data_IF_093606258755
#
_entry.id   IF_093606258755
#
_cell.length_a   1.000
_cell.length_b   1.000
_cell.length_c   1.000
_cell.angle_alpha   90.00
_cell.angle_beta   90.00
_cell.angle_gamma   90.00
#
_symmetry.space_group_name_H-M   'P 1'
#
loop_
_entity.id
_entity.type
_entity.pdbx_description
1 polymer ?
#
# COMPACT_ATOMS: atom_id res chain seq x y z
N UNK A 1 50.01 75.31 14.10
CA UNK A 1 49.89 75.25 13.49
C UNK A 1 48.94 73.36 13.26
N UNK A 2 48.03 73.06 13.16
CA UNK A 2 47.39 71.61 13.60
C UNK A 2 47.08 71.06 12.49
N UNK A 3 47.68 69.90 11.97
CA UNK A 3 48.00 69.58 11.07
C UNK A 3 46.81 68.15 11.28
N UNK A 4 45.74 68.18 10.59
CA UNK A 4 44.57 67.12 10.42
C UNK A 4 45.78 66.28 9.02
N UNK A 5 45.64 64.76 9.71
CA UNK A 5 45.86 63.85 8.95
C UNK A 5 44.50 62.62 9.10
N UNK A 6 43.81 62.99 7.64
CA UNK A 6 42.73 62.28 6.57
C UNK A 6 43.40 60.86 6.02
N UNK A 7 42.91 60.21 7.01
CA UNK A 7 43.34 58.65 6.94
C UNK A 7 42.56 57.89 5.69
N UNK A 8 42.60 57.18 4.81
CA UNK A 8 42.07 56.87 3.47
C UNK A 8 40.98 55.73 3.85
N UNK A 9 40.20 55.30 3.30
CA UNK A 9 38.90 54.78 2.93
C UNK A 9 39.49 53.40 2.82
N UNK A 10 39.79 52.30 3.50
CA UNK A 10 40.36 50.53 2.91
C UNK A 10 39.67 50.08 4.38
N UNK A 11 38.43 49.95 4.26
CA UNK A 11 38.30 49.19 5.12
C UNK A 11 36.20 48.64 5.25
N UNK A 12 36.32 48.85 4.39
CA UNK A 12 34.19 48.47 3.88
C UNK A 12 33.95 47.52 2.95
N UNK A 13 35.08 46.79 1.81
CA UNK A 13 34.57 46.34 0.74
C UNK A 13 34.58 44.40 0.89
N UNK A 14 35.05 44.15 1.98
CA UNK A 14 35.42 42.58 2.26
C UNK A 14 34.56 41.97 2.99
N UNK A 15 33.39 42.01 3.58
CA UNK A 15 32.69 41.48 4.09
C UNK A 15 30.92 40.67 3.60
N UNK A 16 30.88 41.41 1.78
CA UNK A 16 29.72 40.96 1.87
C UNK A 16 29.60 39.94 0.53
N UNK A 17 30.63 39.52 0.44
CA UNK A 17 31.14 38.55 -0.53
C UNK A 17 31.34 37.31 -0.52
N UNK A 18 30.99 36.90 0.88
CA UNK A 18 31.32 35.52 1.24
C UNK A 18 30.35 34.86 2.42
N UNK A 19 28.74 35.90 1.65
CA UNK A 19 27.76 34.64 2.18
C UNK A 19 27.08 33.83 1.38
N UNK A 20 27.97 33.48 0.44
CA UNK A 20 27.30 32.28 -0.71
C UNK A 20 26.71 31.22 0.29
N UNK A 21 25.29 31.56 0.64
CA UNK A 21 24.80 30.42 1.08
C UNK A 21 24.71 29.35 0.29
N UNK A 22 25.07 28.05 0.23
CA UNK A 22 25.43 26.81 0.22
C UNK A 22 23.94 26.75 0.41
N UNK A 23 22.68 27.24 0.16
CA UNK A 23 21.66 26.89 0.55
C UNK A 23 22.01 25.51 -0.39
N UNK A 24 22.15 24.25 -0.25
CA UNK A 24 21.82 23.15 -0.71
C UNK A 24 20.21 22.88 -0.71
N UNK A 25 20.02 23.43 -1.98
CA UNK A 25 18.80 23.26 -2.98
C UNK A 25 19.30 21.60 -3.24
N UNK A 26 18.71 20.77 -2.06
CA UNK A 26 18.15 19.42 -1.45
C UNK A 26 17.02 19.52 -2.74
N UNK A 27 17.57 19.18 -3.67
CA UNK A 27 16.31 18.22 -4.84
C UNK A 27 15.53 17.63 -3.94
N UNK A 28 14.67 17.98 -3.09
CA UNK A 28 13.55 17.41 -2.60
C UNK A 28 13.25 16.76 -4.25
N UNK A 29 13.62 15.33 -4.40
CA UNK A 29 13.18 14.36 -5.77
C UNK A 29 11.41 14.41 -4.93
N UNK A 30 11.04 15.23 -5.92
CA UNK A 30 9.29 15.38 -5.55
C UNK A 30 8.63 14.00 -6.17
N UNK A 31 8.70 13.14 -4.54
CA UNK A 31 8.17 11.88 -4.23
C UNK A 31 6.96 11.77 -6.03
N UNK A 32 7.21 11.31 -6.64
CA UNK A 32 6.29 10.82 -8.05
C UNK A 32 5.25 10.21 -7.74
N UNK A 33 4.03 10.68 -7.51
CA UNK A 33 2.68 9.60 -7.36
C UNK A 33 2.66 8.73 -9.01
N UNK A 34 2.45 7.45 -8.57
CA UNK A 34 2.77 6.60 -9.41
C UNK A 34 1.52 5.48 -9.31
N UNK A 35 1.02 4.38 -10.12
CA UNK A 35 0.41 3.47 -9.88
C UNK A 35 0.89 1.99 -9.84
N UNK A 36 0.13 1.47 -9.28
CA UNK A 36 0.09 -0.30 -9.09
C UNK A 36 0.16 -0.88 -10.61
N UNK A 37 0.75 -2.19 -11.15
CA UNK A 37 0.51 -2.38 -12.29
C UNK A 37 -1.51 -2.35 -12.62
N UNK A 38 -1.49 -2.76 -13.58
CA UNK A 38 -3.60 -3.02 -14.34
C UNK A 38 -3.81 -3.92 -13.56
N UNK A 39 -2.73 -5.37 -13.86
CA UNK A 39 -3.07 -6.62 -13.10
C UNK A 39 -1.90 -7.04 -12.68
N UNK A 40 -2.06 -8.02 -12.04
CA UNK A 40 -0.89 -8.27 -10.70
C UNK A 40 -1.11 -9.77 -10.03
N UNK A 41 -0.34 -10.61 -9.90
CA UNK A 41 -0.29 -11.59 -8.96
C UNK A 41 0.83 -11.49 -7.59
N UNK A 42 0.93 -11.44 -6.58
CA UNK A 42 2.09 -11.51 -5.34
C UNK A 42 1.65 -12.31 -4.49
N UNK A 43 2.66 -12.42 -3.89
CA UNK A 43 2.38 -12.83 -2.20
C UNK A 43 2.26 -11.69 -1.12
N UNK A 44 1.16 -12.45 -0.27
CA UNK A 44 1.06 -11.22 0.90
C UNK A 44 1.47 -12.14 1.93
N UNK A 45 2.09 -11.47 3.12
CA UNK A 45 2.58 -12.36 4.58
C UNK A 45 1.44 -11.08 5.21
N UNK A 46 0.14 -11.70 6.09
CA UNK A 46 -0.83 -10.29 6.19
C UNK A 46 -0.69 -10.69 7.91
N UNK A 47 -0.63 -9.55 8.93
CA UNK A 47 -0.02 -9.72 10.00
C UNK A 47 -1.11 -8.78 10.73
N UNK A 48 -1.93 -9.34 11.78
CA UNK A 48 -2.68 -8.24 12.80
C UNK A 48 -3.61 -8.79 13.74
N UNK A 49 -5.12 -7.90 13.37
CA UNK A 49 -6.22 -8.48 14.44
C UNK A 49 -7.34 -6.80 14.54
N UNK A 50 -8.99 -7.98 15.01
CA UNK A 50 -9.49 -7.25 15.23
C UNK A 50 -10.09 -7.40 16.00
N UNK A 51 -10.78 -6.41 16.83
CA UNK A 51 -12.06 -6.83 18.39
C UNK A 51 -13.00 -6.96 18.04
N UNK A 52 -13.82 -8.20 18.58
CA UNK A 52 -15.16 -8.60 18.54
C UNK A 52 -16.13 -8.49 19.73
N UNK A 53 -16.97 -9.25 19.84
CA UNK A 53 -18.01 -9.24 21.23
C UNK A 53 -17.05 -11.24 21.68
N UNK A 54 -16.37 -11.51 20.98
CA UNK A 54 -15.91 -12.53 21.89
C UNK A 54 -14.17 -12.42 21.94
N UNK A 55 -13.93 -11.30 22.36
CA UNK A 55 -12.68 -10.59 22.19
C UNK A 55 -12.08 -10.55 21.53
N UNK A 56 -10.23 -10.02 21.21
CA UNK A 56 -9.27 -10.17 20.13
C UNK A 56 -9.05 -11.67 19.34
N UNK A 57 -9.61 -10.95 18.08
CA UNK A 57 -8.66 -12.11 16.79
C UNK A 57 -7.92 -11.94 16.32
N UNK A 58 -6.64 -12.69 16.14
CA UNK A 58 -5.74 -12.35 15.80
C UNK A 58 -5.74 -13.00 13.83
N UNK A 59 -4.83 -12.35 13.25
CA UNK A 59 -5.15 -12.87 11.93
C UNK A 59 -3.09 -12.86 11.43
N UNK A 60 -2.74 -14.20 10.75
CA UNK A 60 -1.37 -14.14 10.94
C UNK A 60 -1.56 -15.28 9.65
N UNK A 61 -1.30 -14.96 8.59
CA UNK A 61 -1.85 -15.35 7.24
C UNK A 61 -0.91 -15.23 6.01
N UNK A 62 -0.67 -16.61 4.95
CA UNK A 62 -0.16 -15.98 3.99
C UNK A 62 -1.70 -16.61 2.50
N UNK A 63 -1.14 -15.10 1.69
CA UNK A 63 -2.49 -15.24 1.03
C UNK A 63 -1.28 -14.90 -0.72
N UNK A 64 -2.13 -15.55 -1.09
CA UNK A 64 -1.62 -15.49 -2.71
C UNK A 64 -2.57 -14.07 -3.19
N UNK A 65 -2.45 -13.56 -4.01
CA UNK A 65 -3.26 -12.18 -4.04
C UNK A 65 -3.14 -12.60 -6.37
N UNK A 66 -4.59 -12.15 -6.63
CA UNK A 66 -4.32 -11.65 -7.78
C UNK A 66 -5.56 -10.93 -8.04
N UNK A 67 -5.22 -9.59 -8.90
CA UNK A 67 -5.92 -8.41 -9.23
C UNK A 67 -6.17 -8.04 -10.73
N UNK A 68 -7.44 -7.84 -10.94
CA UNK A 68 -7.59 -7.27 -12.55
C UNK A 68 -8.31 -5.99 -12.23
N UNK A 69 -7.49 -4.72 -12.23
CA UNK A 69 -8.03 -3.50 -12.16
C UNK A 69 -9.51 -3.49 -13.63
N UNK A 70 -8.86 -3.60 -14.70
CA UNK A 70 -10.14 -3.97 -16.09
C UNK A 70 -11.30 -4.35 -15.60
N UNK A 71 -11.62 -5.22 -14.79
CA UNK A 71 -12.41 -5.96 -14.39
C UNK A 71 -13.47 -5.66 -13.01
N UNK A 72 -12.51 -5.21 -12.10
CA UNK A 72 -12.37 -4.90 -11.00
C UNK A 72 -12.49 -6.19 -10.00
N UNK A 73 -11.93 -6.88 -10.16
CA UNK A 73 -12.19 -8.04 -10.05
C UNK A 73 -10.44 -8.65 -9.02
N UNK A 74 -10.60 -9.27 -7.77
CA UNK A 74 -9.61 -9.96 -6.78
C UNK A 74 -10.04 -11.08 -6.77
N UNK A 75 -9.00 -11.90 -6.61
CA UNK A 75 -9.03 -13.17 -5.79
C UNK A 75 -7.78 -13.79 -4.74
N UNK A 76 -7.91 -13.80 -3.43
CA UNK A 76 -7.34 -14.17 -2.61
C UNK A 76 -7.33 -16.31 -2.62
N UNK A 77 -6.03 -16.84 -2.22
CA UNK A 77 -5.80 -17.85 -1.61
C UNK A 77 -4.94 -17.78 -0.28
N UNK A 78 -6.15 -18.60 1.03
CA UNK A 78 -5.11 -18.74 1.69
C UNK A 78 -5.14 -19.97 2.35
N UNK A 79 -3.64 -20.34 2.68
CA UNK A 79 -3.82 -21.88 3.65
C UNK A 79 -4.24 -21.56 5.24
N UNK A 80 -5.15 -22.06 5.52
CA UNK A 80 -5.41 -21.85 7.22
C UNK A 80 -5.14 -23.48 8.01
N UNK A 81 -4.43 -23.05 8.79
CA UNK A 81 -4.23 -24.31 9.37
C UNK A 81 -5.34 -24.55 10.84
N UNK A 82 -5.43 -25.87 10.64
CA UNK A 82 -6.73 -25.59 11.81
C UNK A 82 -5.77 -26.22 12.64
N UNK A 83 -6.93 -25.91 13.96
CA UNK A 83 -6.44 -26.43 15.46
C UNK A 83 -5.87 -27.70 15.67
N UNK A 84 -6.08 -29.14 14.64
CA UNK A 84 -5.85 -30.45 14.83
C UNK A 84 -4.94 -30.65 13.53
N UNK A 85 -3.60 -29.52 13.52
CA UNK A 85 -2.82 -29.52 11.82
C UNK A 85 -3.05 -29.68 10.46
N UNK A 86 -4.27 -29.87 10.55
CA UNK A 86 -5.04 -30.04 8.90
C UNK A 86 -5.01 -28.93 8.48
N UNK A 87 -5.01 -28.46 7.25
CA UNK A 87 -4.66 -27.29 6.34
C UNK A 87 -5.87 -27.20 5.15
N UNK A 88 -6.76 -26.34 5.40
CA UNK A 88 -7.76 -25.87 4.28
C UNK A 88 -7.33 -24.43 3.57
N UNK A 89 -8.06 -25.05 2.28
CA UNK A 89 -7.71 -23.85 1.27
C UNK A 89 -8.73 -22.92 1.64
N UNK A 90 -8.51 -21.41 1.61
CA UNK A 90 -9.94 -20.74 1.63
C UNK A 90 -9.77 -19.67 0.11
N UNK A 91 -11.05 -19.22 -0.45
CA UNK A 91 -10.25 -18.40 -1.32
C UNK A 91 -11.44 -17.64 -1.63
N UNK A 92 -11.24 -16.28 -1.51
CA UNK A 92 -12.47 -15.10 -2.08
C UNK A 92 -12.10 -14.82 -3.14
N UNK A 93 -13.11 -14.62 -4.20
CA UNK A 93 -12.69 -13.79 -5.58
C UNK A 93 -13.92 -12.81 -5.25
N UNK A 94 -13.36 -11.51 -4.81
CA UNK A 94 -14.19 -10.27 -4.87
C UNK A 94 -14.52 -9.90 -6.70
N UNK A 95 -15.81 -9.36 -6.53
CA UNK A 95 -16.47 -8.73 -7.41
C UNK A 95 -16.77 -7.38 -7.57
N UNK A 96 -16.26 -6.51 -7.77
CA UNK A 96 -15.75 -4.88 -7.16
C UNK A 96 -17.78 -4.36 -8.05
N UNK A 97 -17.56 -4.23 -9.29
CA UNK A 97 -18.23 -3.86 -10.21
C UNK A 97 -19.70 -4.47 -9.81
N UNK A 98 -19.92 -5.80 -9.47
CA UNK A 98 -21.41 -6.47 -9.15
C UNK A 98 -21.14 -6.40 -8.01
N UNK A 99 -20.28 -6.06 -6.54
CA UNK A 99 -20.78 -5.59 -5.14
C UNK A 99 -21.08 -7.07 -4.86
N UNK A 100 -20.00 -7.99 -5.41
CA UNK A 100 -20.43 -9.53 -4.78
C UNK A 100 -18.93 -10.04 -3.73
N UNK A 101 -18.95 -11.07 -3.15
CA UNK A 101 -18.17 -11.75 -2.38
C UNK A 101 -18.30 -13.29 -2.35
N UNK A 102 -17.46 -14.08 -2.90
CA UNK A 102 -17.63 -15.26 -3.11
C UNK A 102 -16.43 -16.06 -1.70
N UNK A 103 -16.79 -16.95 -0.80
CA UNK A 103 -16.49 -17.23 -0.16
C UNK A 103 -16.03 -19.17 -0.38
N UNK A 104 -14.70 -19.50 -0.48
CA UNK A 104 -15.02 -21.06 -0.84
C UNK A 104 -14.01 -21.79 0.13
N UNK A 105 -14.71 -22.49 0.74
CA UNK A 105 -13.97 -23.21 1.69
C UNK A 105 -13.74 -25.04 1.15
N UNK A 106 -13.34 -25.33 -0.06
CA UNK A 106 -13.18 -27.06 -0.08
C UNK A 106 -14.51 -26.64 -0.95
N UNK A 107 -15.34 -27.90 -0.64
CA UNK A 107 -17.04 -27.95 -1.38
C UNK A 107 -17.95 -26.98 -1.06
N UNK A 108 -17.93 -25.85 -0.34
CA UNK A 108 -18.72 -25.27 0.47
C UNK A 108 -18.56 -24.05 -0.26
N UNK A 109 -19.01 -23.29 -0.79
CA UNK A 109 -19.47 -21.76 -1.31
C UNK A 109 -20.08 -20.76 -0.72
N UNK A 110 -20.12 -19.84 -0.72
CA UNK A 110 -21.16 -18.89 -0.01
C UNK A 110 -21.19 -17.78 -0.66
N UNK A 111 -21.95 -16.77 -1.89
CA UNK A 111 -22.05 -15.75 -2.50
C UNK A 111 -22.43 -14.88 -1.12
N UNK A 112 -22.07 -13.57 -1.08
CA UNK A 112 -22.78 -12.57 -0.15
C UNK A 112 -22.72 -11.44 -1.00
N UNK A 113 -23.46 -10.05 -0.55
CA UNK A 113 -23.47 -8.64 -1.25
C UNK A 113 -22.06 -8.19 -0.45
N UNK A 114 -21.21 -7.36 -1.00
CA UNK A 114 -20.24 -6.49 -0.55
C UNK A 114 -20.61 -5.02 -0.86
N UNK A 115 -20.23 -3.93 0.33
CA UNK A 115 -20.24 -2.76 0.27
C UNK A 115 -18.97 -2.03 0.14
N UNK A 116 -17.64 -2.69 -0.04
CA UNK A 116 -16.43 -2.09 -0.25
C UNK A 116 -16.25 -1.77 -2.17
N UNK A 117 -15.58 -0.76 -2.51
CA UNK A 117 -15.60 -0.74 -3.87
C UNK A 117 -14.13 -0.72 -3.86
N UNK A 118 -13.59 -1.28 -5.47
CA UNK A 118 -11.68 -1.43 -5.58
C UNK A 118 -11.05 0.01 -4.85
N UNK A 119 -10.50 -0.39 -4.71
CA UNK A 119 -9.11 0.33 -3.71
C UNK A 119 -7.95 1.12 -5.42
N UNK A 120 -8.27 2.49 -5.46
CA UNK A 120 -7.42 3.31 -6.60
C UNK A 120 -5.99 2.51 -6.70
N UNK A 121 -5.83 2.55 -7.91
CA UNK A 121 -4.64 1.96 -8.37
C UNK A 121 -3.66 2.78 -7.94
N UNK A 122 -3.83 4.18 -8.42
CA UNK A 122 -2.88 5.11 -8.41
C UNK A 122 -3.06 5.88 -6.78
N UNK A 123 -1.40 6.16 -5.91
CA UNK A 123 -1.77 7.10 -5.23
C UNK A 123 -2.71 8.46 -5.41
N UNK A 124 -3.86 8.69 -4.58
CA UNK A 124 -4.37 9.81 -4.69
C UNK A 124 -3.78 10.72 -4.25
N UNK A 125 -5.06 11.96 -5.14
CA UNK A 125 -4.22 13.37 -4.89
C UNK A 125 -4.13 13.70 -3.57
N UNK A 126 -4.65 13.43 -2.61
CA UNK A 126 -5.04 13.85 -1.03
C UNK A 126 -4.26 13.05 -0.32
N UNK A 127 -3.49 11.98 -0.89
CA UNK A 127 -2.39 11.34 0.26
C UNK A 127 -1.53 12.50 -0.17
N UNK A 128 -0.86 11.66 1.65
CA UNK A 128 0.11 12.75 1.84
C UNK A 128 1.25 11.78 2.17
N UNK A 129 2.40 11.87 0.92
CA UNK A 129 3.87 11.43 1.33
C UNK A 129 4.15 11.92 2.96
N UNK A 130 4.60 10.79 3.78
CA UNK A 130 4.90 10.06 4.81
C UNK A 130 6.72 9.92 4.96
N UNK A 131 6.97 9.41 4.39
CA UNK A 131 8.70 9.35 3.99
C UNK A 131 8.96 8.62 2.59
N UNK A 132 10.18 8.40 2.50
CA UNK A 132 10.81 8.29 1.45
C UNK A 132 12.36 7.20 1.76
N UNK A 133 12.60 6.40 1.01
CA UNK A 133 13.91 5.62 2.14
C UNK A 133 13.96 4.41 1.06
N UNK A 134 14.82 3.60 1.99
CA UNK A 134 15.46 2.38 1.12
C UNK A 134 15.11 1.27 2.25
N UNK A 135 14.58 -0.11 1.53
CA UNK A 135 14.52 -0.76 2.54
C UNK A 135 15.91 -2.10 1.87
N UNK A 136 16.93 -3.00 2.44
CA UNK A 136 17.34 -3.56 2.24
C UNK A 136 19.11 -2.76 2.23
N UNK A 137 20.15 -3.51 1.26
CA UNK A 137 21.16 -3.48 1.73
C UNK A 137 21.40 -1.78 0.61
N UNK A 138 22.70 -1.26 1.11
CA UNK A 138 23.12 -0.33 0.32
C UNK A 138 23.47 -0.99 -1.45
N UNK A 139 24.19 -1.76 -1.30
CA UNK A 139 24.52 -2.75 -2.91
C UNK A 139 23.30 -3.42 -3.82
N UNK A 140 22.22 -3.60 -3.18
CA UNK A 140 20.62 -3.76 -3.45
C UNK A 140 19.67 -2.86 -2.95
N UNK A 141 19.34 -1.83 -2.78
CA UNK A 141 18.41 -1.00 -2.42
C UNK A 141 17.20 -1.50 -2.93
N UNK A 142 15.77 -1.16 -2.40
CA UNK A 142 14.46 -1.16 -3.02
C UNK A 142 14.07 0.47 -2.45
N UNK A 143 14.29 1.34 -3.19
CA UNK A 143 13.61 2.58 -2.61
C UNK A 143 12.20 2.53 -2.57
N UNK A 144 11.80 3.49 -1.50
CA UNK A 144 10.53 3.29 -0.78
C UNK A 144 9.80 4.37 -0.80
N UNK A 145 8.50 4.40 -1.03
CA UNK A 145 7.62 5.98 -0.78
C UNK A 145 6.60 5.18 0.24
N UNK A 146 6.60 6.20 1.38
CA UNK A 146 5.53 5.68 1.75
C UNK A 146 4.24 6.64 1.63
N UNK A 147 3.06 6.59 1.72
CA UNK A 147 1.90 7.52 1.77
C UNK A 147 0.84 7.22 2.34
N UNK A 148 0.12 7.91 3.14
CA UNK A 148 -0.34 7.63 3.96
C UNK A 148 -1.94 8.51 3.44
N UNK A 149 -3.42 7.82 3.79
CA UNK A 149 -4.62 8.04 2.79
C UNK A 149 -5.56 7.82 3.64
N UNK A 150 -6.81 8.25 4.05
CA UNK A 150 -8.10 7.90 4.47
C UNK A 150 -8.82 7.21 2.84
N UNK A 151 -9.19 5.52 3.95
CA UNK A 151 -10.19 4.56 2.43
C UNK A 151 -11.21 5.65 2.54
N UNK A 152 -12.30 6.15 1.56
CA UNK A 152 -13.14 6.53 0.91
C UNK A 152 -14.24 5.69 2.11
N UNK A 153 -15.64 6.77 2.77
CA UNK A 153 -16.49 5.94 3.12
C UNK A 153 -16.26 5.20 4.62
N UNK A 154 -15.18 5.54 5.05
CA UNK A 154 -14.29 4.33 6.15
C UNK A 154 -13.87 5.41 7.56
N UNK A 155 -13.75 4.66 8.45
CA UNK A 155 -12.98 5.41 9.71
C UNK A 155 -10.86 5.18 9.07
N UNK A 156 -11.06 4.10 8.47
CA UNK A 156 -9.81 3.34 8.07
C UNK A 156 -8.33 4.49 7.35
N UNK A 157 -7.97 4.74 8.07
CA UNK A 157 -6.37 5.33 7.54
C UNK A 157 -5.49 4.23 7.15
N UNK A 158 -5.08 4.36 6.35
CA UNK A 158 -4.36 3.38 5.39
C UNK A 158 -2.47 3.80 4.69
N UNK A 159 -1.34 3.18 5.14
CA UNK A 159 0.03 3.63 4.94
C UNK A 159 0.08 2.92 3.95
N UNK A 160 0.30 3.02 2.80
CA UNK A 160 1.05 2.32 1.14
C UNK A 160 2.77 2.49 1.11
N UNK A 161 3.42 1.54 1.21
CA UNK A 161 4.70 1.44 0.84
C UNK A 161 5.25 1.25 -0.79
N UNK A 162 5.15 2.00 -1.54
CA UNK A 162 5.45 1.69 -3.20
C UNK A 162 6.63 1.70 -3.35
N UNK A 163 7.28 0.88 -4.30
CA UNK A 163 8.84 1.23 -5.05
C UNK A 163 8.20 1.55 -6.26
N UNK A 164 8.65 2.30 -7.12
CA UNK A 164 8.73 2.85 -8.42
C UNK A 164 10.13 2.44 -9.05
N UNK A 165 9.25 1.48 -10.06
CA UNK A 165 10.29 0.69 -11.02
C UNK A 165 10.62 1.43 -12.47
N UNK A 166 9.69 2.09 -12.92
CA UNK A 166 9.41 3.00 -14.01
C UNK A 166 8.39 3.98 -13.88
N UNK A 167 9.29 5.42 -14.71
CA UNK A 167 7.99 6.34 -14.21
C UNK A 167 6.44 6.75 -14.28
N UNK A 168 6.03 7.01 -13.10
CA UNK A 168 4.59 6.58 -12.92
C UNK A 168 3.97 5.20 -12.88
N UNK A 169 4.86 3.77 -12.78
CA UNK A 169 4.27 2.59 -11.86
C UNK A 169 5.16 2.34 -10.76
N UNK A 170 4.66 1.62 -10.05
CA UNK A 170 5.60 1.55 -8.82
C UNK A 170 4.95 -0.18 -8.65
N UNK A 171 5.51 -0.95 -7.71
CA UNK A 171 5.23 -1.90 -6.91
C UNK A 171 4.71 -2.09 -5.77
N UNK A 172 3.48 -1.99 -5.19
CA UNK A 172 3.68 -2.44 -3.89
C UNK A 172 4.59 -3.49 -2.94
N UNK A 173 5.15 -2.76 -2.01
CA UNK A 173 5.60 -3.16 -0.91
C UNK A 173 5.54 -3.38 0.38
N UNK A 174 4.49 -2.82 0.27
CA UNK A 174 3.95 -2.57 2.02
C UNK A 174 2.60 -2.05 2.19
N UNK A 175 1.55 -2.62 2.63
CA UNK A 175 0.46 -1.70 3.46
C UNK A 175 0.08 -2.22 4.62
N UNK A 176 -0.83 -1.05 5.14
CA UNK A 176 -1.30 -0.79 6.15
C UNK A 176 -2.49 -0.51 6.79
N UNK A 177 -2.98 -1.25 7.40
CA UNK A 177 -4.68 -0.46 7.60
C UNK A 177 -5.20 -0.21 9.04
N UNK A 178 -5.44 0.92 9.90
CA UNK A 178 -5.82 0.66 11.18
C UNK A 178 -7.13 1.58 10.95
N UNK A 179 -8.09 1.22 11.83
CA UNK A 179 -9.04 2.39 12.11
C UNK A 179 -10.68 1.23 12.68
N UNK A 180 -11.54 2.16 12.55
CA UNK A 180 -12.99 1.09 13.18
C UNK A 180 -13.66 1.11 11.95
N UNK A 181 -14.10 -0.35 11.69
CA UNK A 181 -14.71 -1.17 10.56
C UNK A 181 -15.54 -1.85 10.97
N UNK A 182 -16.71 -1.48 10.65
CA UNK A 182 -18.12 -3.06 11.51
C UNK A 182 -18.60 -2.78 12.94
N UNK A 183 -17.72 -1.62 13.51
CA UNK A 183 -17.80 -1.95 15.18
C UNK A 183 -17.34 -2.09 15.64
N UNK A 184 -15.72 -2.23 15.03
CA UNK A 184 -14.68 -2.62 15.71
C UNK A 184 -13.19 -1.81 15.81
N UNK A 185 -12.50 -2.20 16.25
CA UNK A 185 -10.91 -1.70 16.15
C UNK A 185 -10.36 -2.55 15.12
N UNK A 186 -9.76 -2.66 13.84
CA UNK A 186 -8.59 -3.31 13.41
C UNK A 186 -7.75 -2.69 12.92
N UNK A 187 -6.52 -3.60 13.19
CA UNK A 187 -5.27 -3.13 12.58
C UNK A 187 -4.59 -4.09 11.88
N UNK A 188 -4.35 -4.19 10.55
CA UNK A 188 -3.91 -5.24 9.30
C UNK A 188 -2.59 -4.35 9.13
N UNK A 189 -1.69 -5.39 8.42
CA UNK A 189 -0.20 -4.97 8.12
C UNK A 189 -0.42 -6.31 6.58
N UNK A 190 -0.45 -6.35 5.72
CA UNK A 190 0.13 -6.60 4.28
C UNK A 190 1.43 -6.59 3.77
N UNK A 191 2.32 -7.49 4.34
CA UNK A 191 3.33 -7.45 3.38
C UNK A 191 3.65 -7.87 2.50
N UNK A 192 4.35 -7.05 1.19
CA UNK A 192 3.63 -7.63 -0.68
C UNK A 192 5.29 -7.80 -1.24
N UNK A 193 5.12 -9.60 -1.63
CA UNK A 193 6.47 -10.03 -2.28
C UNK A 193 5.97 -11.05 -3.60
N UNK A 194 7.15 -11.29 -4.51
CA UNK A 194 6.59 -11.88 -5.55
C UNK A 194 5.60 -11.49 -6.20
N UNK A 195 6.01 -10.37 -6.58
CA UNK A 195 4.87 -9.13 -7.76
C UNK A 195 5.42 -9.52 -9.53
N UNK A 196 4.23 -10.39 -9.63
CA UNK A 196 4.60 -10.71 -11.00
C UNK A 196 3.75 -10.01 -11.81
N UNK A 197 3.69 -8.92 -13.09
CA UNK A 197 2.98 -8.15 -13.63
C UNK A 197 2.24 -9.40 -14.94
N UNK A 198 1.75 -9.94 -14.95
CA UNK A 198 0.74 -10.93 -15.72
C UNK A 198 -0.44 -10.79 -15.61
N UNK A 199 -1.40 -11.05 -16.81
CA UNK A 199 -2.87 -10.66 -16.96
C UNK A 199 -3.43 -12.50 -16.28
N UNK A 200 -3.94 -12.92 -15.25
CA UNK A 200 -4.55 -13.98 -14.91
C UNK A 200 -5.63 -14.41 -15.67
N UNK A 201 -5.62 -15.47 -16.15
CA UNK A 201 -6.61 -15.94 -17.07
C UNK A 201 -8.22 -15.90 -16.71
N UNK A 202 -9.33 -15.16 -17.02
CA UNK A 202 -10.72 -14.56 -16.78
C UNK A 202 -11.13 -15.63 -15.83
N UNK A 203 -11.28 -16.76 -16.28
CA UNK A 203 -11.43 -18.16 -15.43
C UNK A 203 -11.22 -18.40 -13.89
N UNK A 204 -9.99 -17.78 -13.53
CA UNK A 204 -9.41 -17.56 -12.11
C UNK A 204 -10.56 -16.93 -11.40
N UNK A 205 -10.87 -15.83 -11.79
CA UNK A 205 -12.14 -15.24 -10.97
C UNK A 205 -13.30 -15.61 -11.55
N UNK A 206 -13.74 -16.63 -11.96
CA UNK A 206 -15.02 -17.18 -11.86
C UNK A 206 -15.30 -18.00 -10.83
N UNK A 207 -15.92 -18.00 -9.99
CA UNK A 207 -16.79 -18.91 -8.76
C UNK A 207 -17.35 -20.00 -9.27
N UNK A 208 -17.66 -20.77 -8.58
CA UNK A 208 -18.41 -22.33 -8.69
C UNK A 208 -19.76 -21.67 -8.35
N UNK A 209 -20.37 -21.11 -9.48
CA UNK A 209 -21.55 -20.73 -9.24
C UNK A 209 -22.89 -21.32 -9.23
N UNK A 210 -22.66 -22.57 -9.47
CA UNK A 210 -24.02 -23.64 -9.26
C UNK A 210 -24.06 -23.85 -8.15
N UNK A 211 -22.73 -23.74 -7.30
CA UNK A 211 -22.38 -24.81 -5.64
C UNK A 211 -22.62 -24.03 -4.97
N UNK A 212 -22.40 -22.02 -5.02
CA UNK A 212 -22.87 -20.78 -4.23
C UNK A 212 -24.10 -20.50 -3.55
N UNK A 213 -24.28 -20.85 -2.05
CA UNK A 213 -25.03 -20.39 -1.59
C UNK A 213 -25.44 -18.92 -1.23
N UNK A 214 -26.52 -18.53 -1.54
CA UNK A 214 -26.71 -16.65 -1.66
C UNK A 214 -27.22 -16.99 0.13
N UNK A 215 -26.62 -15.83 0.56
CA UNK A 215 -26.41 -15.24 2.18
C UNK A 215 -27.10 -13.90 2.02
#
# INVERSE_FOLDING_TARGET
VLYIVVLPMSLRIYSFLLLICCTQVLLTESATRCCVPTNFRSNMDVTGGFLSNSGPNIVDNRVLLYFDYPTERSRTETRITLPGGGHLLHTEIADFAKHRVFKIDGDHCVESHMNATIQDRCISVDAQLVSTGYVGSPKNPLNIQTWRFSIPGTDIINYRMLTEISPGTCLPVLQAEHGFLNGAYSAMTYIISDVHIDHAPAALFDPPTHTCHKV
#
